data_IF_904409872701
#
_entry.id   IF_904409872701
#
_cell.length_a   1.000
_cell.length_b   1.000
_cell.length_c   1.000
_cell.angle_alpha   90.00
_cell.angle_beta   90.00
_cell.angle_gamma   90.00
#
_symmetry.space_group_name_H-M   'P 1'
#
loop_
_entity.id
_entity.type
_entity.pdbx_description
1 polymer ?
#
# COMPACT_ATOMS: atom_id res chain seq x y z
N UNK A 1 -16.12 -10.03 -32.58
CA UNK A 1 -16.03 -8.73 -33.26
C UNK A 1 -16.21 -8.02 -31.89
N UNK A 2 -15.83 -7.84 -30.76
CA UNK A 2 -15.83 -7.17 -29.21
C UNK A 2 -14.72 -6.19 -28.91
N UNK A 3 -13.69 -6.34 -29.72
CA UNK A 3 -12.29 -6.03 -29.01
C UNK A 3 -11.70 -4.28 -29.39
N UNK A 4 -12.56 -3.63 -30.08
CA UNK A 4 -11.89 -2.44 -30.65
C UNK A 4 -13.07 -1.09 -30.28
N UNK A 5 -14.27 -1.47 -29.29
CA UNK A 5 -15.11 -0.56 -29.50
C UNK A 5 -14.83 -0.17 -27.71
N UNK A 6 -14.02 -0.95 -26.74
CA UNK A 6 -14.32 -0.16 -25.53
C UNK A 6 -12.97 0.86 -25.15
N UNK A 7 -11.93 1.03 -26.00
CA UNK A 7 -11.26 1.88 -26.29
C UNK A 7 -11.58 3.04 -26.78
N UNK A 8 -12.18 3.56 -26.80
CA UNK A 8 -12.56 5.12 -27.81
C UNK A 8 -13.54 5.69 -26.99
N UNK A 9 -14.20 5.20 -25.54
CA UNK A 9 -15.25 5.68 -24.87
C UNK A 9 -14.67 5.81 -23.37
N UNK A 10 -14.26 6.46 -22.71
CA UNK A 10 -13.79 6.47 -21.36
C UNK A 10 -14.86 6.43 -20.59
N UNK A 11 -16.02 6.55 -20.48
CA UNK A 11 -17.56 6.58 -19.83
C UNK A 11 -17.68 5.06 -19.75
N UNK A 12 -17.66 4.66 -21.18
CA UNK A 12 -17.89 3.02 -20.85
C UNK A 12 -16.65 2.08 -20.60
N UNK A 13 -15.73 2.25 -20.76
CA UNK A 13 -14.60 1.83 -20.04
C UNK A 13 -15.33 1.95 -18.42
N UNK A 14 -14.94 3.52 -17.83
CA UNK A 14 -15.29 3.26 -16.40
C UNK A 14 -16.59 2.44 -16.02
N UNK A 15 -17.70 2.73 -16.78
CA UNK A 15 -19.17 1.69 -16.70
C UNK A 15 -18.35 0.26 -16.05
N UNK A 16 -18.01 -0.19 -17.08
CA UNK A 16 -17.55 -1.63 -17.24
C UNK A 16 -16.49 -2.01 -16.36
N UNK A 17 -15.41 -1.34 -16.37
CA UNK A 17 -14.90 -1.85 -15.07
C UNK A 17 -15.79 -1.15 -13.35
N UNK A 18 -16.38 -0.57 -13.11
CA UNK A 18 -17.34 -0.73 -12.25
C UNK A 18 -18.38 -1.61 -12.08
N UNK A 19 -19.02 -2.05 -13.04
CA UNK A 19 -20.18 -3.28 -13.04
C UNK A 19 -19.43 -4.73 -13.27
N UNK A 20 -17.89 -4.37 -13.85
CA UNK A 20 -17.18 -5.32 -13.13
C UNK A 20 -16.68 -5.95 -11.92
N UNK A 21 -16.31 -4.66 -10.87
CA UNK A 21 -15.88 -4.99 -9.73
C UNK A 21 -17.02 -4.87 -8.81
N UNK A 22 -18.37 -3.70 -9.20
CA UNK A 22 -19.45 -4.00 -8.54
C UNK A 22 -20.19 -5.86 -8.54
N UNK A 23 -20.09 -6.22 -9.47
CA UNK A 23 -20.38 -7.86 -9.97
C UNK A 23 -19.73 -8.83 -9.24
N UNK A 24 -18.70 -8.72 -9.01
CA UNK A 24 -17.71 -9.64 -8.05
C UNK A 24 -17.53 -9.10 -6.97
N UNK A 25 -17.49 -8.03 -6.60
CA UNK A 25 -17.87 -7.93 -5.14
C UNK A 25 -19.45 -8.21 -4.66
N UNK A 26 -20.55 -8.15 -5.51
CA UNK A 26 -21.58 -8.99 -5.22
C UNK A 26 -21.77 -10.78 -5.15
N UNK A 27 -20.82 -10.97 -5.99
CA UNK A 27 -20.73 -12.42 -6.10
C UNK A 27 -20.44 -12.87 -5.02
N UNK A 28 -18.88 -12.09 -4.06
CA UNK A 28 -18.28 -12.91 -3.33
C UNK A 28 -18.56 -12.03 -2.23
N UNK A 29 -19.75 -11.14 -1.92
CA UNK A 29 -20.55 -11.02 -0.82
C UNK A 29 -21.65 -11.67 -0.54
N UNK A 30 -22.36 -12.34 -1.61
CA UNK A 30 -23.00 -13.39 -1.67
C UNK A 30 -22.28 -15.46 -0.75
N UNK A 31 -21.14 -15.30 -1.94
CA UNK A 31 -20.29 -16.18 -0.94
C UNK A 31 -19.88 -15.98 0.10
N UNK A 32 -19.42 -15.13 1.10
CA UNK A 32 -18.71 -14.72 1.71
C UNK A 32 -19.66 -14.81 2.86
N UNK A 33 -19.50 -16.00 3.43
CA UNK A 33 -20.18 -16.35 4.55
C UNK A 33 -20.14 -16.37 5.83
N UNK A 34 -18.96 -15.73 6.23
CA UNK A 34 -18.34 -15.18 7.50
C UNK A 34 -17.78 -13.89 7.14
N UNK A 35 -18.06 -13.18 8.18
CA UNK A 35 -17.48 -11.51 8.50
C UNK A 35 -16.02 -11.39 8.18
N UNK A 36 -14.93 -12.05 7.86
CA UNK A 36 -14.12 -11.87 8.02
C UNK A 36 -13.66 -12.33 6.39
N UNK A 37 -14.40 -13.18 5.89
CA UNK A 37 -14.64 -13.43 3.92
C UNK A 37 -14.70 -12.39 3.59
N UNK A 38 -15.88 -11.42 3.95
CA UNK A 38 -16.04 -9.56 3.59
C UNK A 38 -14.97 -8.96 3.19
N UNK A 39 -14.13 -9.15 4.47
CA UNK A 39 -12.91 -7.80 3.97
C UNK A 39 -12.00 -8.57 3.21
N UNK A 40 -11.91 -9.80 2.69
CA UNK A 40 -11.12 -10.27 1.26
C UNK A 40 -11.63 -10.06 0.21
N UNK A 41 -12.87 -10.06 0.03
CA UNK A 41 -13.48 -9.47 -1.37
C UNK A 41 -13.57 -8.19 -1.07
N UNK A 42 -12.59 -6.93 -0.38
CA UNK A 42 -12.04 -5.20 -0.30
C UNK A 42 -11.10 -5.42 -1.11
N UNK A 43 -10.11 -6.57 -0.69
CA UNK A 43 -8.85 -6.56 -1.03
C UNK A 43 -8.58 -7.13 -2.55
N UNK A 44 -9.53 -8.07 -2.99
CA UNK A 44 -9.85 -8.39 -4.48
C UNK A 44 -10.60 -7.17 -5.17
N UNK A 45 -11.43 -6.73 -4.60
CA UNK A 45 -11.71 -5.49 -5.57
C UNK A 45 -11.32 -4.50 -5.78
N UNK A 46 -9.97 -4.12 -5.08
CA UNK A 46 -8.87 -3.27 -4.80
C UNK A 46 -8.02 -3.83 -6.02
N UNK A 47 -7.50 -4.72 -5.73
CA UNK A 47 -6.75 -5.15 -6.83
C UNK A 47 -7.25 -5.31 -8.58
N UNK A 48 -8.75 -5.77 -8.30
CA UNK A 48 -9.22 -5.48 -9.78
C UNK A 48 -9.35 -4.55 -10.06
N UNK A 49 -9.71 -3.42 -9.23
CA UNK A 49 -9.63 -1.79 -9.66
C UNK A 49 -8.17 -1.71 -9.77
N UNK A 50 -7.13 -1.56 -9.43
CA UNK A 50 -5.53 -1.19 -9.41
C UNK A 50 -5.28 -1.68 -10.93
N UNK A 51 -5.99 -3.48 -11.37
CA UNK A 51 -5.34 -4.00 -12.08
C UNK A 51 -5.99 -3.24 -13.65
N UNK A 52 -7.05 -3.31 -13.44
CA UNK A 52 -7.65 -2.26 -14.63
C UNK A 52 -7.50 -0.64 -14.61
N UNK A 53 -7.13 -0.30 -13.64
CA UNK A 53 -6.78 1.57 -14.03
C UNK A 53 -5.11 1.03 -14.47
N UNK A 54 -4.03 -0.23 -13.65
CA UNK A 54 -2.72 0.11 -14.81
C UNK A 54 -2.66 -0.38 -16.04
N UNK A 55 -3.85 -1.48 -16.38
CA UNK A 55 -3.93 -1.79 -17.97
C UNK A 55 -4.18 -0.63 -18.82
N UNK A 56 -5.30 0.12 -17.73
CA UNK A 56 -5.85 1.42 -18.88
C UNK A 56 -4.65 2.71 -18.71
N UNK A 57 -3.95 2.69 -17.93
CA UNK A 57 -2.53 3.51 -18.08
C UNK A 57 -1.95 2.47 -19.23
N UNK A 58 -1.42 1.62 -19.40
CA UNK A 58 -0.55 0.89 -20.50
C UNK A 58 -1.36 1.26 -21.60
N UNK A 59 -2.55 1.67 -21.89
CA UNK A 59 -3.28 1.43 -22.93
C UNK A 59 -3.51 2.95 -23.50
N UNK A 60 -3.41 3.73 -22.61
CA UNK A 60 -3.25 5.64 -22.94
C UNK A 60 -1.89 5.64 -23.27
N UNK A 61 -1.00 4.87 -23.10
CA UNK A 61 0.21 5.81 -23.66
C UNK A 61 0.33 5.40 -25.01
N UNK A 62 -0.48 4.84 -26.00
CA UNK A 62 -0.57 5.02 -27.13
C UNK A 62 -0.86 6.82 -27.90
N UNK A 63 -1.07 7.69 -26.79
CA UNK A 63 -0.62 9.09 -27.23
C UNK A 63 0.30 9.45 -26.04
N UNK A 64 1.79 9.80 -27.12
CA UNK A 64 2.81 10.24 -26.33
C UNK A 64 2.28 11.75 -26.51
N UNK A 65 1.83 11.97 -24.98
CA UNK A 65 1.84 13.83 -24.99
C UNK A 65 3.50 13.82 -24.80
N UNK A 66 4.66 14.38 -25.68
CA UNK A 66 6.06 14.56 -25.68
C UNK A 66 5.87 14.94 -23.74
N UNK A 67 6.57 13.95 -23.33
CA UNK A 67 7.00 14.44 -22.15
C UNK A 67 7.55 15.66 -21.89
N UNK A 68 6.59 16.76 -21.96
CA UNK A 68 7.38 17.90 -21.02
C UNK A 68 8.47 17.47 -20.36
N UNK A 69 9.89 17.82 -21.08
CA UNK A 69 11.29 17.48 -20.83
C UNK A 69 11.29 16.54 -18.98
N UNK A 70 11.74 15.60 -19.07
CA UNK A 70 12.21 14.77 -17.52
C UNK A 70 13.22 16.47 -16.66
N UNK A 71 12.29 17.20 -16.54
CA UNK A 71 12.65 18.24 -15.72
C UNK A 71 13.18 18.18 -13.88
N UNK A 72 14.05 18.25 -13.80
CA UNK A 72 14.81 18.32 -12.58
C UNK A 72 14.06 18.52 -11.60
N UNK A 73 13.31 19.59 -11.60
CA UNK A 73 11.75 20.13 -10.82
C UNK A 73 11.58 19.19 -10.19
N UNK A 74 10.90 18.11 -10.98
CA UNK A 74 9.40 17.06 -10.25
C UNK A 74 10.15 16.20 -9.41
N UNK A 75 11.61 15.62 -9.55
CA UNK A 75 12.11 14.97 -8.47
C UNK A 75 12.65 16.10 -7.46
N UNK A 76 12.79 17.05 -7.73
CA UNK A 76 12.86 17.91 -6.59
C UNK A 76 11.69 18.43 -5.34
N UNK A 77 10.55 18.23 -6.27
CA UNK A 77 9.62 18.86 -5.13
C UNK A 77 8.95 17.78 -4.64
N UNK A 78 8.77 16.02 -5.37
CA UNK A 78 8.86 14.99 -4.89
C UNK A 78 10.07 14.63 -3.49
N UNK A 79 10.87 14.94 -3.97
CA UNK A 79 12.06 15.01 -2.89
C UNK A 79 11.36 15.82 -1.21
N UNK A 80 11.15 16.75 -1.74
CA UNK A 80 10.85 17.88 -0.70
C UNK A 80 9.72 17.46 0.08
N UNK A 81 8.55 17.05 -0.83
CA UNK A 81 7.38 16.45 0.18
C UNK A 81 7.81 14.91 1.11
N UNK A 82 8.34 14.08 0.06
CA UNK A 82 9.13 12.75 0.99
C UNK A 82 10.05 13.25 1.94
N UNK A 83 10.74 14.54 1.86
CA UNK A 83 11.55 14.78 3.20
C UNK A 83 10.73 15.12 4.07
N UNK A 84 10.01 16.18 4.09
CA UNK A 84 8.96 17.41 4.85
C UNK A 84 8.00 16.32 5.43
N UNK A 85 7.30 14.84 4.75
CA UNK A 85 6.61 13.55 5.30
C UNK A 85 8.01 12.93 6.22
N UNK A 86 9.30 12.62 6.14
CA UNK A 86 9.98 11.80 6.73
C UNK A 86 10.63 12.52 8.07
N UNK A 87 10.55 13.85 7.77
CA UNK A 87 11.48 15.09 9.47
C UNK A 87 9.89 14.59 9.71
N UNK A 88 8.77 14.72 9.70
CA UNK A 88 7.87 14.71 10.98
C UNK A 88 7.17 13.64 11.66
N UNK A 89 7.82 11.84 10.99
CA UNK A 89 7.92 10.65 11.33
C UNK A 89 9.31 10.39 12.37
N UNK A 90 10.38 11.32 12.31
CA UNK A 90 11.98 11.03 12.38
C UNK A 90 11.89 11.00 13.91
N UNK A 91 11.03 11.63 14.64
CA UNK A 91 11.34 11.46 16.45
C UNK A 91 11.04 9.97 16.72
N UNK A 92 9.67 9.27 16.00
CA UNK A 92 8.92 7.87 16.49
C UNK A 92 10.57 7.02 16.40
N UNK A 93 11.87 7.06 15.41
CA UNK A 93 12.23 6.05 15.00
C UNK A 93 13.39 5.62 16.91
N UNK A 94 12.83 6.49 17.61
CA UNK A 94 13.63 6.37 19.19
C UNK A 94 12.46 6.09 19.87
N UNK A 95 11.66 5.84 19.60
CA UNK A 95 10.31 5.16 20.55
C UNK A 95 11.10 3.53 20.75
N UNK A 96 10.51 2.79 21.48
CA UNK A 96 10.69 1.63 22.16
C UNK A 96 9.00 0.71 21.98
N UNK A 97 9.83 -0.86 21.88
CA UNK A 97 8.30 -1.39 21.55
C UNK A 97 7.53 -1.24 22.69
N UNK A 98 5.93 -1.35 21.98
CA UNK A 98 4.90 -0.88 23.15
C UNK A 98 3.80 -1.82 22.77
N UNK A 99 3.10 -2.39 24.11
CA UNK A 99 1.65 -2.99 23.47
C UNK A 99 2.03 -4.58 23.36
N UNK A 100 1.39 -4.78 21.96
CA UNK A 100 0.98 -5.69 20.86
C UNK A 100 2.29 -6.21 20.44
N UNK A 101 3.60 -5.51 20.30
CA UNK A 101 5.09 -5.23 19.57
C UNK A 101 5.44 -6.58 20.11
N UNK A 102 5.74 -6.73 21.92
CA UNK A 102 6.30 -7.73 22.29
C UNK A 102 5.82 -9.17 21.54
N UNK A 103 4.37 -9.37 21.34
CA UNK A 103 3.38 -10.44 20.94
C UNK A 103 4.48 -10.63 19.31
N UNK A 104 4.22 -10.05 18.88
CA UNK A 104 5.30 -10.17 17.29
C UNK A 104 6.33 -10.42 17.62
N UNK A 105 7.03 -10.05 18.38
CA UNK A 105 8.80 -10.02 18.46
C UNK A 105 9.11 -11.74 19.22
N UNK A 106 7.84 -11.81 19.70
CA UNK A 106 8.29 -13.26 20.44
C UNK A 106 7.97 -14.10 19.13
N UNK A 107 7.24 -13.92 18.47
CA UNK A 107 6.81 -14.84 17.07
C UNK A 107 8.21 -14.81 16.05
N UNK A 108 8.44 -13.59 15.68
CA UNK A 108 9.60 -13.32 15.14
C UNK A 108 10.74 -14.12 14.91
N UNK A 109 11.01 -14.44 16.41
CA UNK A 109 12.21 -15.43 17.03
C UNK A 109 12.47 -16.53 16.18
N UNK A 110 11.41 -17.14 16.04
CA UNK A 110 11.78 -18.37 15.11
C UNK A 110 12.25 -18.33 13.54
N UNK A 111 12.47 -19.54 12.99
CA UNK A 111 13.53 -19.75 11.57
C UNK A 111 12.55 -19.22 10.89
N UNK A 112 12.69 -18.11 9.66
CA UNK A 112 12.38 -16.89 8.89
C UNK A 112 11.37 -17.94 7.57
N UNK A 113 12.41 -19.11 7.34
CA UNK A 113 11.70 -20.09 6.00
C UNK A 113 10.57 -20.77 6.63
N UNK A 114 10.60 -21.54 8.31
CA UNK A 114 9.53 -22.34 8.91
C UNK A 114 8.55 -21.12 9.02
N UNK A 115 8.97 -20.23 9.37
CA UNK A 115 7.39 -19.13 9.83
C UNK A 115 6.86 -18.46 8.39
N UNK A 116 7.28 -18.37 7.76
CA UNK A 116 6.85 -17.69 6.16
C UNK A 116 5.91 -18.63 5.75
N UNK A 117 6.45 -20.37 5.77
CA UNK A 117 5.16 -21.38 5.69
C UNK A 117 4.01 -21.29 6.16
N UNK A 118 4.42 -21.04 7.40
CA UNK A 118 3.36 -21.26 8.28
C UNK A 118 2.48 -20.40 8.41
N UNK A 119 2.86 -18.74 8.39
CA UNK A 119 1.52 -17.94 8.44
C UNK A 119 0.95 -17.82 7.21
N UNK A 120 1.64 -18.65 5.85
CA UNK A 120 0.29 -18.49 4.39
C UNK A 120 -0.28 -19.32 4.75
N UNK A 121 -0.03 -20.49 5.13
CA UNK A 121 -1.20 -21.71 5.99
C UNK A 121 -1.67 -21.63 6.75
N UNK A 122 -1.67 -21.31 8.05
CA UNK A 122 -2.45 -20.94 9.53
C UNK A 122 -2.55 -19.66 9.78
N UNK A 123 -2.39 -18.71 9.13
CA UNK A 123 -2.37 -16.78 9.34
C UNK A 123 -1.15 -17.01 11.02
N UNK A 124 -2.10 -16.01 11.85
CA UNK A 124 -1.04 -15.53 13.11
C UNK A 124 -1.04 -16.85 14.21
N UNK A 125 -1.63 -17.97 13.74
CA UNK A 125 -2.12 -19.30 14.52
C UNK A 125 -2.47 -18.97 15.80
N UNK A 126 -2.99 -18.19 16.09
CA UNK A 126 -4.09 -18.03 16.87
C UNK A 126 -5.89 -18.19 16.33
N UNK A 127 -5.49 -18.09 15.27
CA UNK A 127 -7.32 -17.73 13.90
C UNK A 127 -7.85 -16.59 14.38
N UNK A 128 -7.18 -15.36 14.58
CA UNK A 128 -7.44 -14.10 15.19
C UNK A 128 -7.80 -13.49 13.47
N UNK A 129 -6.02 -13.40 13.18
CA UNK A 129 -5.92 -12.69 11.72
C UNK A 129 -5.11 -13.37 11.24
N UNK A 130 -5.50 -13.28 9.55
CA UNK A 130 -4.93 -13.48 8.26
C UNK A 130 -3.94 -12.58 7.50
N UNK A 131 -2.92 -12.27 8.46
CA UNK A 131 -1.94 -11.44 7.49
C UNK A 131 -0.57 -11.78 6.89
N UNK A 132 -0.35 -12.35 6.40
CA UNK A 132 1.02 -12.89 5.94
C UNK A 132 1.89 -12.31 5.45
N UNK A 133 1.49 -11.65 4.35
CA UNK A 133 2.68 -10.00 4.11
C UNK A 133 3.10 -9.46 5.53
N UNK A 134 2.11 -9.19 6.14
CA UNK A 134 2.61 -8.77 7.44
C UNK A 134 3.53 -9.16 8.33
N UNK A 135 3.28 -10.24 8.81
CA UNK A 135 4.24 -10.96 9.62
C UNK A 135 5.36 -11.69 8.85
N UNK A 136 5.13 -11.55 7.91
CA UNK A 136 7.08 -12.20 6.77
C UNK A 136 7.37 -10.67 6.60
N UNK A 137 7.36 -9.75 6.68
CA UNK A 137 8.06 -8.34 7.00
C UNK A 137 8.68 -8.50 8.43
N UNK A 138 7.87 -9.26 9.05
CA UNK A 138 8.49 -8.77 10.80
C UNK A 138 9.37 -9.90 10.84
N UNK A 139 9.54 -11.23 9.83
CA UNK A 139 10.66 -11.92 10.15
C UNK A 139 11.75 -11.39 9.63
N UNK A 140 11.65 -11.22 8.27
CA UNK A 140 12.82 -10.41 7.66
C UNK A 140 13.17 -9.04 8.51
N UNK A 141 12.31 -8.37 9.24
CA UNK A 141 12.77 -7.39 10.19
C UNK A 141 13.86 -8.04 11.20
N UNK A 142 13.27 -9.26 11.62
CA UNK A 142 14.15 -9.88 13.16
C UNK A 142 15.31 -10.33 12.41
N UNK A 143 15.24 -10.83 11.40
CA UNK A 143 16.51 -11.38 11.01
C UNK A 143 17.62 -10.26 10.43
N UNK A 144 17.15 -9.30 10.26
CA UNK A 144 18.04 -8.12 9.72
C UNK A 144 18.50 -7.56 10.98
N UNK A 145 17.42 -7.18 11.88
CA UNK A 145 17.84 -6.18 13.37
C UNK A 145 17.71 -6.65 14.44
N UNK A 146 17.47 -8.22 14.74
CA UNK A 146 16.88 -9.18 15.87
C UNK A 146 16.03 -8.02 16.54
N UNK A 147 16.19 -7.81 17.96
CA UNK A 147 15.34 -6.97 18.86
C UNK A 147 15.67 -5.42 18.96
N UNK A 148 15.96 -5.19 18.05
CA UNK A 148 16.06 -3.66 17.79
C UNK A 148 15.18 -2.76 17.27
N UNK A 149 14.83 -1.87 18.01
CA UNK A 149 13.33 -1.06 17.50
C UNK A 149 13.22 -0.10 16.75
N UNK A 150 14.46 0.81 16.60
CA UNK A 150 15.03 1.75 15.14
C UNK A 150 14.83 0.95 13.77
N UNK A 151 15.14 -0.33 13.59
CA UNK A 151 14.90 -1.05 12.50
C UNK A 151 13.47 -1.47 12.05
N UNK A 152 12.53 -1.68 12.91
CA UNK A 152 11.58 -2.08 12.62
C UNK A 152 10.16 -0.54 12.54
N UNK A 153 10.39 0.74 13.10
CA UNK A 153 10.15 2.09 12.39
C UNK A 153 10.80 1.85 10.91
N UNK A 154 12.29 2.17 10.94
CA UNK A 154 12.67 2.56 9.94
C UNK A 154 12.22 1.27 8.24
N UNK A 155 11.81 0.30 9.14
CA UNK A 155 10.93 -0.25 7.71
C UNK A 155 9.20 0.40 7.42
N UNK A 156 8.28 0.69 8.70
CA UNK A 156 7.31 1.19 8.58
C UNK A 156 7.56 2.54 7.98
N UNK A 157 8.33 3.40 8.44
CA UNK A 157 8.59 4.46 7.08
C UNK A 157 9.05 4.63 6.15
N UNK A 158 10.15 3.33 5.62
CA UNK A 158 10.04 3.19 4.56
C UNK A 158 9.18 2.87 3.40
N UNK A 159 8.03 2.13 3.92
CA UNK A 159 6.65 1.54 3.15
C UNK A 159 5.79 2.87 3.10
N UNK A 160 5.79 3.71 4.23
CA UNK A 160 5.28 5.15 4.51
C UNK A 160 5.72 6.01 2.72
N UNK A 161 7.42 5.89 2.92
CA UNK A 161 7.65 6.80 1.50
C UNK A 161 7.14 5.85 0.39
N UNK A 162 7.23 4.78 0.13
CA UNK A 162 6.97 4.16 -0.81
C UNK A 162 5.21 4.69 -1.32
N UNK A 163 4.03 4.80 0.01
CA UNK A 163 3.40 4.99 -0.50
C UNK A 163 2.84 6.54 -0.88
N UNK A 164 4.06 6.90 -0.29
CA UNK A 164 3.73 8.69 -0.83
C UNK A 164 4.01 8.82 -2.10
N UNK A 165 5.50 7.96 -2.52
CA UNK A 165 5.77 8.46 -4.15
C UNK A 165 4.40 7.45 -4.42
N UNK A 166 4.11 6.29 -4.23
CA UNK A 166 2.99 6.01 -5.18
C UNK A 166 1.99 7.17 -5.53
N UNK A 167 1.52 7.58 -4.01
CA UNK A 167 0.02 8.22 -4.42
C UNK A 167 1.04 9.57 -5.23
N UNK A 168 1.53 10.06 -5.01
CA UNK A 168 2.56 11.05 -6.21
C UNK A 168 2.40 10.89 -8.03
N UNK A 169 3.25 9.54 -7.97
CA UNK A 169 3.24 8.98 -9.07
C UNK A 169 1.47 8.78 -9.91
N UNK A 170 0.41 8.24 -8.99
CA UNK A 170 -0.70 8.15 -8.95
C UNK A 170 -1.43 9.36 -9.36
N UNK A 171 -1.48 10.81 -8.77
CA UNK A 171 -1.85 12.26 -9.14
C UNK A 171 -1.15 12.12 -10.33
N UNK A 172 0.11 12.56 -10.70
CA UNK A 172 0.83 12.70 -11.97
C UNK A 172 -0.21 11.66 -13.38
N UNK A 173 -0.43 10.42 -13.28
CA UNK A 173 -1.20 9.52 -13.82
C UNK A 173 -2.83 9.90 -14.34
N UNK A 174 -3.14 10.39 -13.62
CA UNK A 174 -4.72 11.25 -13.17
C UNK A 174 -4.56 12.91 -14.28
N UNK A 175 -3.60 12.89 -14.54
CA UNK A 175 -3.19 14.15 -14.64
C UNK A 175 -3.30 15.87 -14.37
N UNK A 176 -3.12 15.75 -12.73
CA UNK A 176 -3.31 16.55 -11.86
C UNK A 176 -1.66 17.47 -12.01
N UNK A 177 -1.73 18.36 -11.53
CA UNK A 177 -0.51 19.17 -12.12
C UNK A 177 0.99 18.93 -11.10
N UNK A 178 2.00 19.40 -11.62
CA UNK A 178 3.25 18.35 -10.95
C UNK A 178 3.35 19.40 -9.15
N UNK A 179 2.46 20.18 -9.22
CA UNK A 179 2.42 21.39 -7.95
C UNK A 179 1.26 21.06 -7.02
N UNK A 180 0.35 20.50 -7.62
CA UNK A 180 -0.68 19.88 -6.49
C UNK A 180 -0.47 18.60 -6.29
N UNK A 181 -0.10 17.53 -7.19
CA UNK A 181 0.27 16.09 -7.20
C UNK A 181 1.61 16.04 -5.90
N UNK A 182 2.50 17.47 -5.81
CA UNK A 182 3.43 17.13 -4.66
C UNK A 182 2.73 17.77 -3.53
N UNK A 183 2.33 18.53 -3.55
CA UNK A 183 1.02 19.52 -2.54
C UNK A 183 0.29 18.02 -1.52
N UNK A 184 -0.05 17.26 -2.59
CA UNK A 184 -1.41 16.06 -2.24
C UNK A 184 -0.33 15.51 -1.28
N UNK A 185 0.56 14.61 -2.18
CA UNK A 185 1.93 13.88 -1.55
C UNK A 185 2.43 14.16 -0.15
N UNK A 186 2.83 15.64 0.24
CA UNK A 186 2.89 16.30 1.36
C UNK A 186 2.25 16.08 2.46
N UNK A 187 0.99 16.58 1.86
CA UNK A 187 -0.33 16.85 2.92
C UNK A 187 -0.61 15.48 3.84
N UNK A 188 -0.64 14.21 2.83
CA UNK A 188 -0.76 12.78 2.83
C UNK A 188 0.41 12.73 3.94
N UNK A 189 1.57 12.51 3.66
CA UNK A 189 2.82 12.45 4.28
C UNK A 189 2.57 12.95 5.81
N UNK A 190 2.46 14.09 6.09
CA UNK A 190 2.13 14.38 7.18
C UNK A 190 0.77 14.81 8.22
N UNK A 191 0.02 13.89 7.62
CA UNK A 191 -1.35 14.19 8.50
C UNK A 191 -0.92 13.04 9.40
N UNK A 192 -1.28 13.58 10.46
CA UNK A 192 -1.72 12.91 12.45
C UNK A 192 -1.90 11.25 12.62
N UNK A 193 -3.52 11.22 10.95
CA UNK A 193 -4.13 10.04 11.24
C UNK A 193 -3.33 9.01 11.10
N UNK A 194 -1.74 9.11 10.11
CA UNK A 194 -1.12 7.98 10.28
C UNK A 194 -0.11 7.61 11.27
N UNK A 195 -0.41 8.14 12.39
CA UNK A 195 0.31 7.52 13.56
C UNK A 195 0.44 6.79 13.79
N UNK A 196 -0.82 5.55 14.08
CA UNK A 196 -0.67 4.76 14.41
C UNK A 196 -0.42 3.53 12.77
N UNK A 197 -0.60 4.13 12.28
CA UNK A 197 0.01 2.71 11.17
C UNK A 197 1.89 3.24 11.00
N UNK A 198 2.18 4.33 11.31
CA UNK A 198 3.93 4.58 10.77
C UNK A 198 4.61 4.71 11.80
N UNK A 199 4.19 5.32 13.09
CA UNK A 199 4.86 5.59 14.26
C UNK A 199 4.65 4.16 15.14
N UNK A 200 3.48 3.65 15.17
CA UNK A 200 3.26 2.06 15.76
C UNK A 200 3.96 0.69 15.12
N UNK A 201 5.21 0.18 15.77
CA UNK A 201 5.68 -1.09 14.99
C UNK A 201 4.30 -2.13 14.66
N UNK A 202 3.56 -2.01 15.64
CA UNK A 202 2.44 -3.23 14.80
C UNK A 202 1.34 -2.77 13.98
N UNK A 203 1.06 -1.16 13.85
CA UNK A 203 0.43 -0.63 13.31
C UNK A 203 1.28 -1.02 11.39
N UNK A 204 1.89 -1.51 11.05
CA UNK A 204 2.29 -2.10 9.61
C UNK A 204 1.54 -2.74 8.98
N UNK A 205 0.78 -3.44 9.68
CA UNK A 205 -0.62 -4.08 8.55
C UNK A 205 -1.36 -2.72 7.70
N UNK A 206 -1.76 -1.63 8.65
CA UNK A 206 -2.58 -0.83 7.50
C UNK A 206 -1.20 0.34 6.72
N UNK A 207 -0.49 0.43 6.97
CA UNK A 207 0.76 0.90 6.11
C UNK A 207 1.22 -0.22 4.78
N UNK A 208 1.03 -1.45 4.92
CA UNK A 208 1.09 -2.19 3.75
C UNK A 208 -0.57 -2.19 2.91
N UNK A 209 -0.98 -1.74 3.46
CA UNK A 209 -2.21 -1.87 2.61
C UNK A 209 -2.39 -0.56 1.71
N UNK A 210 -1.88 0.47 2.09
CA UNK A 210 -2.12 2.44 1.71
C UNK A 210 -1.25 2.26 0.41
#
# INVERSE_FOLDING_TARGET
MFSRDLRSDPKKLVGCGAALTLGFAAVLSIAAVTPRARLNVMQAVSVVFLTTVAWRFRASQGQIVNPESNDSSEWGLLAVATVLGTLVWATMLNFYFVGDDFGILAVAQAPLFSQVKSVFLHGDGAGVFYRPLTFTSYFLDHTVWGAIPVGYHLTNLVLHLVTIAGLFAFCRQLGISRQSAAITAGIFASMPIHVEAVAWMSGRFDVLST
#
